data_IF_285970625629
#
_entry.id   IF_285970625629
#
_cell.length_a   1.000
_cell.length_b   1.000
_cell.length_c   1.000
_cell.angle_alpha   90.00
_cell.angle_beta   90.00
_cell.angle_gamma   90.00
#
_symmetry.space_group_name_H-M   'P 1'
#
loop_
_entity.id
_entity.type
_entity.pdbx_description
1 polymer ?
#
# COMPACT_ATOMS: atom_id res chain seq x y z
N UNK A 1 34.01 -39.77 44.87
CA UNK A 1 32.62 -40.82 44.52
C UNK A 1 31.50 -39.69 44.08
N UNK A 2 31.30 -39.01 43.09
CA UNK A 2 30.25 -39.55 41.83
C UNK A 2 28.28 -39.57 42.36
N UNK A 3 27.75 -38.55 42.02
CA UNK A 3 27.34 -38.50 40.15
C UNK A 3 26.57 -37.19 40.50
N UNK A 4 26.67 -36.31 39.22
CA UNK A 4 25.71 -35.65 38.25
C UNK A 4 24.43 -35.43 38.78
N UNK A 5 23.82 -33.96 38.57
CA UNK A 5 23.44 -33.13 37.58
C UNK A 5 22.44 -33.48 36.37
N UNK A 6 21.65 -32.46 36.18
CA UNK A 6 20.20 -32.39 35.30
C UNK A 6 19.43 -32.96 36.32
N UNK A 7 17.78 -32.37 35.91
CA UNK A 7 17.54 -31.49 34.42
C UNK A 7 16.31 -30.96 34.93
N UNK A 8 15.79 -30.30 34.96
CA UNK A 8 14.15 -29.30 35.23
C UNK A 8 14.50 -27.93 34.28
N UNK A 9 15.29 -27.53 32.76
CA UNK A 9 14.95 -27.00 32.06
C UNK A 9 13.87 -27.03 31.66
N UNK A 10 13.03 -25.84 31.96
CA UNK A 10 11.93 -25.13 31.20
C UNK A 10 11.26 -25.47 29.42
N UNK A 11 10.10 -25.92 29.79
CA UNK A 11 9.47 -26.24 28.43
C UNK A 11 8.48 -25.03 28.54
N UNK A 12 9.10 -23.90 28.00
CA UNK A 12 8.19 -23.34 27.17
C UNK A 12 8.76 -22.96 25.58
N UNK A 13 7.78 -23.65 24.75
CA UNK A 13 8.24 -24.06 23.63
C UNK A 13 6.70 -23.57 22.71
N UNK A 14 7.15 -22.30 22.55
CA UNK A 14 6.67 -22.08 21.05
C UNK A 14 5.09 -22.43 20.19
N UNK A 15 4.41 -21.10 20.77
CA UNK A 15 3.01 -20.88 19.81
C UNK A 15 2.78 -19.18 20.00
N UNK A 16 3.87 -18.71 19.12
CA UNK A 16 3.31 -17.20 18.30
C UNK A 16 3.76 -17.06 17.29
N UNK A 17 3.54 -18.18 16.26
CA UNK A 17 4.17 -18.25 14.73
C UNK A 17 2.70 -18.49 13.81
N UNK A 18 1.76 -18.34 13.84
CA UNK A 18 0.54 -17.95 13.07
C UNK A 18 -0.61 -17.02 12.90
N UNK A 19 0.07 -15.44 12.76
CA UNK A 19 -0.82 -14.75 13.01
C UNK A 19 -0.02 -13.23 11.50
N UNK A 20 0.87 -13.72 10.87
CA UNK A 20 1.54 -13.16 10.29
C UNK A 20 1.34 -13.67 8.31
N UNK A 21 0.52 -13.95 7.58
CA UNK A 21 0.87 -14.32 6.21
C UNK A 21 -0.64 -14.04 5.50
N UNK A 22 -1.14 -13.12 5.99
CA UNK A 22 -2.85 -12.94 5.06
C UNK A 22 -2.75 -11.99 4.37
N UNK A 23 -1.83 -11.02 4.58
CA UNK A 23 -1.66 -9.88 3.41
C UNK A 23 -0.91 -9.94 2.22
N UNK A 24 -0.59 -11.37 1.98
CA UNK A 24 0.25 -11.79 0.79
C UNK A 24 -0.20 -12.20 -0.39
N UNK A 25 -1.43 -12.25 -0.27
CA UNK A 25 -2.51 -13.36 -1.20
C UNK A 25 -3.43 -12.41 -2.34
N UNK A 26 -3.10 -11.02 -1.78
CA UNK A 26 -4.56 -10.53 -2.33
C UNK A 26 -4.34 -9.58 -3.59
N UNK A 27 -3.10 -9.52 -4.11
CA UNK A 27 -2.26 -8.48 -5.12
C UNK A 27 -2.13 -9.41 -6.69
N UNK A 28 -2.20 -10.56 -7.03
CA UNK A 28 -2.07 -11.07 -8.00
C UNK A 28 -2.75 -10.89 -8.99
N UNK A 29 -3.93 -10.31 -8.99
CA UNK A 29 -4.90 -10.62 -9.78
C UNK A 29 -6.33 -9.54 -9.38
N UNK A 30 -5.18 -8.32 -9.52
CA UNK A 30 -6.77 -7.19 -9.22
C UNK A 30 -6.90 -6.60 -10.50
N UNK A 31 -7.93 -6.78 -10.85
CA UNK A 31 -8.58 -5.75 -11.87
C UNK A 31 -9.16 -4.46 -11.53
N UNK A 32 -8.89 -3.27 -12.37
CA UNK A 32 -8.75 -2.34 -11.90
C UNK A 32 -10.18 -1.76 -12.94
N UNK A 33 -11.23 -1.80 -12.63
CA UNK A 33 -13.06 -0.98 -13.96
C UNK A 33 -12.71 0.34 -13.39
N UNK A 34 -12.99 1.33 -14.03
CA UNK A 34 -12.65 2.67 -14.53
C UNK A 34 -14.44 2.72 -14.31
N UNK A 35 -14.53 3.84 -13.22
CA UNK A 35 -16.22 4.58 -13.08
C UNK A 35 -16.55 5.51 -13.09
N UNK A 36 -17.47 5.84 -13.90
CA UNK A 36 -17.86 7.36 -13.92
C UNK A 36 -18.20 8.15 -12.66
N UNK A 37 -17.27 8.78 -11.82
CA UNK A 37 -17.52 9.54 -10.71
C UNK A 37 -16.66 10.77 -10.96
N UNK A 38 -16.93 11.38 -11.85
CA UNK A 38 -16.75 12.97 -12.27
C UNK A 38 -16.32 13.82 -10.93
N UNK A 39 -17.42 14.05 -10.30
CA UNK A 39 -17.20 14.43 -8.72
C UNK A 39 -16.31 14.44 -7.85
N UNK A 40 -16.39 12.78 -7.89
CA UNK A 40 -15.22 12.67 -6.66
C UNK A 40 -13.79 13.09 -7.77
N UNK A 41 -13.54 12.60 -9.11
CA UNK A 41 -12.16 13.50 -9.40
C UNK A 41 -12.08 14.73 -9.07
N UNK A 42 -12.87 15.49 -9.28
CA UNK A 42 -13.23 17.12 -9.40
C UNK A 42 -13.14 17.33 -7.76
N UNK A 43 -13.56 16.91 -7.11
CA UNK A 43 -12.98 16.75 -5.08
C UNK A 43 -11.78 16.34 -5.17
N UNK A 44 -11.10 15.83 -5.51
CA UNK A 44 -10.18 15.10 -5.17
C UNK A 44 -8.68 16.10 -5.76
N UNK A 45 -9.13 16.85 -6.97
CA UNK A 45 -8.36 18.05 -7.75
C UNK A 45 -8.28 18.85 -7.04
N UNK A 46 -9.27 18.90 -5.98
CA UNK A 46 -9.39 20.95 -5.21
C UNK A 46 -8.21 20.58 -3.90
N UNK A 47 -7.73 19.03 -3.70
CA UNK A 47 -6.88 18.83 -2.44
C UNK A 47 -5.20 19.31 -2.93
N UNK A 48 -4.52 19.42 -1.89
CA UNK A 48 -3.27 19.41 -2.19
C UNK A 48 -2.62 17.94 -2.91
N UNK A 49 -2.23 17.66 -4.13
CA UNK A 49 -2.03 16.88 -5.03
C UNK A 49 -0.18 16.57 -5.05
N UNK A 50 0.72 16.72 -3.61
CA UNK A 50 2.07 16.45 -2.68
C UNK A 50 1.81 15.68 -2.20
N UNK A 51 2.81 14.85 -2.01
CA UNK A 51 2.37 14.12 -0.40
C UNK A 51 3.99 13.76 -0.17
N UNK A 52 4.29 13.28 1.18
CA UNK A 52 5.80 13.49 1.32
C UNK A 52 6.45 11.69 1.72
N UNK A 53 7.48 11.49 1.33
CA UNK A 53 7.82 9.98 0.93
C UNK A 53 8.27 9.45 2.75
N UNK A 54 7.94 8.46 2.80
CA UNK A 54 7.59 7.74 4.01
C UNK A 54 8.30 6.36 3.82
N UNK A 55 8.76 5.79 4.96
CA UNK A 55 8.97 4.53 5.20
C UNK A 55 8.20 3.82 6.59
N UNK A 56 7.73 3.08 6.62
CA UNK A 56 7.81 2.13 7.56
C UNK A 56 8.60 1.19 8.30
N UNK A 57 8.64 0.74 9.86
CA UNK A 57 9.67 -0.49 10.38
C UNK A 57 10.05 -1.50 9.45
N UNK A 58 9.06 -1.67 8.14
CA UNK A 58 9.79 -3.21 7.75
C UNK A 58 10.44 -2.42 6.78
N UNK A 59 10.58 -1.25 6.60
CA UNK A 59 11.12 -0.43 5.22
C UNK A 59 10.34 -0.53 3.91
N UNK A 60 9.16 -0.98 3.61
CA UNK A 60 8.46 -0.45 2.59
C UNK A 60 7.90 1.07 2.20
N UNK A 61 7.79 1.37 1.17
CA UNK A 61 8.18 2.68 0.76
C UNK A 61 6.70 3.39 0.44
N UNK A 62 6.47 4.67 0.45
CA UNK A 62 4.92 4.50 0.54
C UNK A 62 4.86 6.80 0.27
N UNK A 63 3.94 6.84 -0.17
CA UNK A 63 4.05 8.43 -0.01
C UNK A 63 2.28 8.80 0.89
N UNK A 64 2.92 9.71 1.88
CA UNK A 64 1.91 10.07 2.77
C UNK A 64 1.44 11.36 2.16
N UNK A 65 -0.31 11.42 1.94
CA UNK A 65 -0.60 12.19 1.47
C UNK A 65 -1.90 13.03 2.31
N UNK A 66 -2.59 14.44 1.86
CA UNK A 66 -2.93 14.76 2.87
C UNK A 66 -4.69 14.21 3.44
N UNK A 67 -4.62 14.17 4.65
CA UNK A 67 -5.94 13.55 5.55
C UNK A 67 -7.03 13.61 4.80
N UNK A 68 -7.65 15.32 3.97
CA UNK A 68 -8.84 15.39 3.44
C UNK A 68 -9.15 14.24 2.34
N UNK A 69 -8.38 13.08 2.17
CA UNK A 69 -8.58 12.54 1.01
C UNK A 69 -9.61 11.44 1.89
N UNK A 70 -9.47 11.07 2.62
CA UNK A 70 -10.22 10.55 3.67
C UNK A 70 -12.14 10.67 3.71
N UNK A 71 -11.86 12.20 3.74
CA UNK A 71 -13.01 12.58 3.72
C UNK A 71 -13.55 13.01 2.36
N UNK A 72 -13.08 12.62 1.53
CA UNK A 72 -13.94 12.54 0.27
C UNK A 72 -15.28 11.94 0.20
N UNK A 73 -16.25 12.68 -0.66
CA UNK A 73 -17.79 12.08 -0.75
C UNK A 73 -17.88 10.31 -1.36
N UNK A 74 -18.41 9.92 -0.77
CA UNK A 74 -18.29 8.51 -1.14
C UNK A 74 -19.96 8.74 -1.40
N UNK A 75 -20.32 8.22 -3.11
CA UNK A 75 -21.36 8.37 -3.93
C UNK A 75 -22.19 7.00 -3.36
N UNK A 76 -21.54 5.78 -3.13
CA UNK A 76 -22.07 4.48 -3.39
C UNK A 76 -22.42 4.55 -1.91
N UNK A 77 -23.27 3.89 -1.12
CA UNK A 77 -23.58 3.80 0.23
C UNK A 77 -23.20 2.15 0.93
N UNK A 78 -22.92 1.69 0.15
CA UNK A 78 -22.59 0.27 0.42
C UNK A 78 -21.18 0.50 0.34
N UNK A 79 -20.35 1.70 0.20
CA UNK A 79 -18.93 1.39 0.21
C UNK A 79 -18.44 1.88 1.89
N UNK A 80 -17.89 1.45 2.59
CA UNK A 80 -17.56 1.63 3.62
C UNK A 80 -15.81 2.25 3.30
N UNK A 81 -16.11 3.36 4.20
CA UNK A 81 -14.06 3.81 4.29
C UNK A 81 -13.75 3.61 4.18
N UNK A 82 -12.43 2.99 3.97
CA UNK A 82 -10.87 2.89 4.28
C UNK A 82 -10.12 3.25 5.04
N UNK A 83 -9.28 2.61 6.43
CA UNK A 83 -8.74 3.58 6.73
C UNK A 83 -7.33 2.67 7.12
N UNK A 84 -6.30 2.97 6.35
CA UNK A 84 -5.05 2.30 7.11
C UNK A 84 -4.86 2.77 8.21
N UNK A 85 -3.82 2.27 8.78
CA UNK A 85 -2.99 2.73 10.21
C UNK A 85 -1.75 3.85 9.48
N UNK A 86 -1.84 3.89 8.79
CA UNK A 86 -0.88 4.69 7.43
C UNK A 86 -1.57 6.28 7.15
N UNK A 87 -2.81 6.68 7.63
CA UNK A 87 -3.59 7.40 6.41
C UNK A 87 -3.91 7.04 5.42
N UNK A 88 -3.98 8.05 4.74
CA UNK A 88 -4.44 7.85 2.79
C UNK A 88 -2.89 8.22 2.79
N UNK A 89 -2.65 7.19 1.63
CA UNK A 89 -1.62 6.59 1.66
C UNK A 89 -0.76 6.39 -0.18
N UNK A 90 -0.11 6.46 -0.95
CA UNK A 90 0.28 5.96 -2.39
C UNK A 90 0.91 4.89 -2.08
N UNK A 91 0.97 3.66 -2.25
CA UNK A 91 1.74 2.42 -2.21
C UNK A 91 3.44 2.94 -3.09
N UNK A 92 4.75 2.83 -2.67
CA UNK A 92 5.31 3.09 -4.02
C UNK A 92 6.48 1.55 -4.03
N UNK A 93 6.51 0.86 -3.12
CA UNK A 93 6.75 -0.43 -3.32
C UNK A 93 5.55 -1.67 -3.20
N UNK A 94 5.58 -2.54 -3.99
CA UNK A 94 4.75 -3.75 -3.60
C UNK A 94 5.37 -4.88 -3.54
N UNK A 95 4.52 -5.77 -2.41
CA UNK A 95 5.33 -6.56 -2.00
C UNK A 95 6.07 -8.08 -2.34
N UNK A 96 5.82 -8.16 -3.97
CA UNK A 96 6.55 -8.88 -4.82
C UNK A 96 7.85 -8.68 -5.42
N UNK A 97 7.70 -7.02 -5.53
CA UNK A 97 9.19 -6.68 -5.98
C UNK A 97 9.83 -6.61 -4.64
N UNK A 98 9.15 -6.61 -3.21
CA UNK A 98 10.25 -6.18 -2.31
C UNK A 98 10.31 -7.70 -1.92
N UNK A 99 10.19 -8.86 -2.34
CA UNK A 99 10.56 -10.38 -1.92
C UNK A 99 11.66 -10.20 -2.78
N UNK A 100 11.95 -9.43 -3.64
CA UNK A 100 13.06 -10.35 -4.42
C UNK A 100 14.48 -9.10 -3.82
N UNK A 101 14.23 -8.03 -3.26
CA UNK A 101 15.47 -7.76 -2.79
C UNK A 101 16.14 -7.52 -1.21
N UNK A 102 15.06 -8.16 -0.20
CA UNK A 102 15.29 -7.75 1.01
C UNK A 102 16.09 -8.86 1.58
N UNK A 103 17.09 -8.62 1.59
CA UNK A 103 18.56 -9.30 2.13
C UNK A 103 18.84 -8.29 3.31
N UNK A 104 18.60 -7.05 2.93
CA UNK A 104 18.91 -5.72 4.18
C UNK A 104 17.34 -4.73 4.10
N UNK A 105 17.39 -4.38 4.67
CA UNK A 105 16.53 -2.98 5.04
C UNK A 105 17.18 -1.84 4.30
N UNK A 106 16.55 -1.70 3.10
CA UNK A 106 16.74 -0.63 2.28
C UNK A 106 16.91 0.99 2.92
N UNK A 107 17.62 1.74 2.25
CA UNK A 107 17.92 3.14 3.08
C UNK A 107 17.55 4.03 2.14
N UNK A 108 16.73 4.68 1.70
CA UNK A 108 16.19 5.43 0.69
C UNK A 108 16.79 7.04 1.18
N UNK A 109 17.54 7.90 0.40
CA UNK A 109 17.66 9.07 0.82
C UNK A 109 16.75 10.30 0.71
N UNK A 110 15.77 9.99 -0.07
CA UNK A 110 14.80 10.40 -0.21
C UNK A 110 13.69 10.94 0.29
N UNK A 111 13.54 9.88 1.28
CA UNK A 111 12.80 10.17 2.98
C UNK A 111 12.56 11.37 3.65
N UNK A 112 11.23 12.06 3.57
CA UNK A 112 10.89 13.15 4.10
C UNK A 112 11.13 14.24 3.02
N UNK A 113 10.91 13.92 2.07
CA UNK A 113 11.12 14.70 0.00
C UNK A 113 9.67 14.84 -0.28
N UNK A 114 9.26 16.01 -0.92
CA UNK A 114 7.87 15.74 -1.15
C UNK A 114 7.47 15.49 -2.67
N UNK A 115 6.80 14.55 -3.08
CA UNK A 115 6.64 14.28 -4.48
C UNK A 115 4.85 15.02 -4.92
N UNK A 116 4.81 15.72 -6.28
CA UNK A 116 3.74 15.96 -6.64
C UNK A 116 3.21 14.82 -7.22
N UNK A 117 1.91 14.51 -7.35
CA UNK A 117 1.13 13.62 -8.35
C UNK A 117 -0.42 14.12 -8.99
N UNK A 118 -0.93 13.38 -9.49
CA UNK A 118 -2.26 14.20 -10.08
C UNK A 118 -3.38 12.85 -10.21
N UNK A 119 -4.08 13.58 -9.91
CA UNK A 119 -5.51 12.25 -10.08
C UNK A 119 -6.04 12.49 -10.93
N UNK A 120 -5.91 10.92 -11.76
CA UNK A 120 -6.72 10.61 -13.66
C UNK A 120 -7.51 10.34 -13.29
N UNK A 121 -8.23 9.26 -12.66
CA UNK A 121 -9.38 9.03 -12.77
C UNK A 121 -10.21 8.38 -11.41
N UNK A 122 -11.54 7.52 -11.14
CA UNK A 122 -11.68 7.11 -10.09
C UNK A 122 -11.92 5.33 -10.68
N UNK A 123 -11.30 4.17 -10.04
CA UNK A 123 -11.36 3.18 -10.52
C UNK A 123 -12.29 2.18 -9.50
N UNK A 124 -12.64 0.55 -9.75
CA UNK A 124 -12.61 0.16 -8.51
C UNK A 124 -11.80 -1.43 -8.92
N UNK A 125 -11.34 -1.39 -7.87
CA UNK A 125 -9.80 -2.58 -7.96
C UNK A 125 -10.77 -4.11 -7.50
N UNK A 126 -10.86 -4.88 -8.49
CA UNK A 126 -11.35 -5.85 -7.52
C UNK A 126 -10.04 -7.21 -7.60
N UNK A 127 -9.91 -7.58 -6.62
CA UNK A 127 -9.22 -8.61 -6.17
C UNK A 127 -9.88 -9.87 -6.28
N UNK A 128 -9.40 -11.51 -6.63
CA UNK A 128 -9.86 -12.66 -6.58
C UNK A 128 -10.22 -13.66 -4.96
N UNK A 129 -9.58 -12.15 -4.39
CA UNK A 129 -10.77 -12.60 -2.47
C UNK A 129 -11.97 -12.53 -2.64
N UNK A 130 -12.47 -12.04 -3.44
CA UNK A 130 -13.56 -11.38 -3.77
C UNK A 130 -14.18 -9.37 -3.43
N UNK A 131 -12.60 -9.30 -2.43
CA UNK A 131 -12.64 -7.83 -2.14
C UNK A 131 -12.41 -6.89 -2.80
N UNK A 132 -13.83 -5.49 -2.91
CA UNK A 132 -13.51 -4.75 -3.75
C UNK A 132 -13.57 -3.33 -3.51
N UNK A 133 -11.83 -2.60 -3.82
CA UNK A 133 -11.73 -1.30 -3.27
C UNK A 133 -12.27 -0.38 -4.48
N UNK A 134 -12.53 0.92 -3.51
CA UNK A 134 -12.61 2.34 -4.14
C UNK A 134 -11.79 2.93 -4.29
N UNK A 135 -10.78 3.37 -5.51
CA UNK A 135 -9.46 4.28 -5.24
C UNK A 135 -9.41 4.79 -6.48
N UNK A 136 -8.71 6.18 -6.23
CA UNK A 136 -8.38 6.79 -7.31
C UNK A 136 -6.69 6.30 -7.71
N UNK A 137 -7.11 6.28 -9.13
CA UNK A 137 -6.09 6.10 -10.09
C UNK A 137 -4.74 7.58 -10.06
N UNK A 138 -3.87 7.72 -9.78
CA UNK A 138 -2.98 8.72 -9.78
C UNK A 138 -1.61 8.51 -10.57
N UNK A 139 -0.93 9.48 -11.21
CA UNK A 139 -0.03 9.97 -12.19
C UNK A 139 0.87 10.33 -11.61
N UNK A 140 2.33 10.05 -11.31
CA UNK A 140 3.76 10.72 -10.43
C UNK A 140 4.94 10.08 -11.62
N UNK A 141 5.48 10.98 -12.49
CA UNK A 141 5.96 10.30 -13.42
C UNK A 141 8.11 10.54 -12.06
N UNK A 142 7.59 11.22 -11.17
CA UNK A 142 9.15 11.57 -10.41
C UNK A 142 8.96 10.24 -9.50
N UNK A 143 7.98 9.25 -9.05
CA UNK A 143 7.73 8.77 -8.11
C UNK A 143 8.21 7.36 -8.88
N UNK A 144 7.54 7.26 -10.14
CA UNK A 144 8.11 6.38 -11.00
C UNK A 144 9.41 6.34 -11.62
N UNK A 145 10.30 7.34 -11.54
CA UNK A 145 11.84 7.63 -11.67
C UNK A 145 12.32 7.35 -10.58
N UNK A 146 11.73 7.71 -9.02
CA UNK A 146 12.41 7.17 -7.67
C UNK A 146 12.67 5.69 -7.73
N UNK A 147 11.20 4.89 -8.23
CA UNK A 147 11.12 3.46 -8.19
C UNK A 147 12.62 2.64 -8.98
N UNK A 148 12.59 3.45 -10.16
CA UNK A 148 13.55 3.29 -11.21
C UNK A 148 14.84 3.14 -11.08
N UNK A 149 15.67 4.43 -10.17
CA UNK A 149 16.45 5.00 -9.49
C UNK A 149 17.27 3.80 -8.25
N UNK A 150 15.83 3.00 -7.61
CA UNK A 150 16.30 2.15 -6.58
C UNK A 150 16.07 1.07 -6.95
N UNK A 151 16.54 0.66 -8.15
CA UNK A 151 16.23 -0.35 -9.13
C UNK A 151 15.03 -1.38 -8.89
N UNK A 152 14.11 -0.40 -8.94
CA UNK A 152 12.60 -1.44 -8.82
C UNK A 152 12.18 -1.40 -10.80
N UNK A 153 11.54 -2.23 -10.75
CA UNK A 153 11.28 -2.47 -12.52
C UNK A 153 9.97 -1.22 -12.86
N UNK A 154 10.08 -0.86 -13.78
CA UNK A 154 9.73 0.41 -14.24
C UNK A 154 8.02 -0.45 -14.66
N UNK A 155 7.15 -0.20 -13.96
CA UNK A 155 5.38 -0.34 -14.27
C UNK A 155 5.44 -0.89 -16.04
N UNK A 156 4.98 -2.22 -16.01
CA UNK A 156 4.58 -2.31 -17.71
C UNK A 156 3.71 -1.23 -18.46
N UNK A 157 3.72 -0.81 -19.29
CA UNK A 157 2.83 0.07 -19.84
C UNK A 157 0.99 0.12 -19.79
N UNK A 158 0.68 -1.18 -19.17
CA UNK A 158 -0.34 -1.09 -19.16
C UNK A 158 -0.73 -1.84 -18.01
N UNK A 159 -0.49 -1.83 -16.54
CA UNK A 159 -1.20 -2.52 -15.18
C UNK A 159 -0.08 -1.80 -14.24
N UNK A 160 0.35 -1.43 -14.07
CA UNK A 160 0.95 -0.99 -12.83
C UNK A 160 0.47 0.92 -12.42
N UNK A 161 -0.20 1.43 -11.96
CA UNK A 161 -0.68 2.31 -11.23
C UNK A 161 -0.47 3.01 -10.12
N UNK A 162 0.23 3.81 -9.57
CA UNK A 162 0.21 4.73 -8.33
C UNK A 162 -1.98 4.57 -7.58
N UNK A 163 -2.21 4.08 -6.71
CA UNK A 163 -3.49 3.88 -6.08
C UNK A 163 -3.31 4.81 -4.85
N UNK A 164 -4.65 5.73 -4.52
CA UNK A 164 -4.92 6.31 -3.04
C UNK A 164 -6.45 5.47 -3.21
N UNK A 165 -6.11 4.13 -2.15
CA UNK A 165 -7.76 3.73 -1.54
C UNK A 165 -8.58 4.60 -0.39
N UNK A 166 -9.87 3.94 -0.75
CA UNK A 166 -10.43 5.19 -0.28
C UNK A 166 -11.52 4.51 0.26
N UNK A 167 -12.32 3.76 -0.10
CA UNK A 167 -13.11 2.88 0.21
C UNK A 167 -13.10 1.12 0.20
N UNK A 168 -13.84 0.39 0.48
CA UNK A 168 -13.74 -1.06 0.62
C UNK A 168 -14.97 -1.31 0.74
N UNK A 169 -15.40 -1.88 -0.74
CA UNK A 169 -17.05 -2.75 -1.01
C UNK A 169 -16.84 -3.94 -0.34
N UNK A 170 -17.47 -4.55 0.14
CA UNK A 170 -17.77 -5.80 0.79
C UNK A 170 -18.79 -6.90 -0.05
N UNK A 171 -18.93 -7.67 -0.96
CA UNK A 171 -19.93 -8.15 -1.36
C UNK A 171 -20.74 -9.00 -0.27
#
# INVERSE_FOLDING_TARGET
MCRRLYSFFVVILIFAGSLVCYSSQLQADAQAIEIEQSDLVCAAQQLPLTGILMTNSFGELYLKIDEKFQRLPLTNPKLKKFTSQKGPHIQIVYDKEDQQKQRKKPEYKEVGQSFPFKVVKAVEIHFKSGMTFLALEVDSPELEQLRIRNGFSSFPEHHDKFYIYLGLLNK
#
